data_IF_490487195819
#
_entry.id   IF_490487195819
#
_cell.length_a   1.000
_cell.length_b   1.000
_cell.length_c   1.000
_cell.angle_alpha   90.00
_cell.angle_beta   90.00
_cell.angle_gamma   90.00
#
_symmetry.space_group_name_H-M   'P 1'
#
loop_
_entity.id
_entity.type
_entity.pdbx_description
1 polymer ?
#
# COMPACT_ATOMS: atom_id res chain seq x y z
N UNK A 1 12.64 -6.44 -15.68
CA UNK A 1 11.58 -5.29 -15.82
C UNK A 1 11.33 -4.75 -14.40
N UNK A 2 11.24 -3.46 -14.69
CA UNK A 2 10.57 -2.88 -13.21
C UNK A 2 9.28 -3.60 -12.95
N UNK A 3 8.90 -3.88 -11.74
CA UNK A 3 8.03 -4.17 -11.16
C UNK A 3 7.32 -3.53 -10.35
N UNK A 4 6.05 -3.13 -10.27
CA UNK A 4 5.15 -1.91 -9.85
C UNK A 4 4.29 -2.63 -9.10
N UNK A 5 3.66 -2.44 -7.56
CA UNK A 5 2.69 -2.77 -7.04
C UNK A 5 2.42 -1.57 -6.15
N UNK A 6 0.78 -1.32 -6.03
CA UNK A 6 0.15 -0.29 -5.30
C UNK A 6 -1.03 -0.97 -4.28
N UNK A 7 -1.03 -0.59 -3.08
CA UNK A 7 -2.05 -1.02 -2.04
C UNK A 7 -2.19 0.55 -1.62
N UNK A 8 -4.09 0.24 -1.76
CA UNK A 8 -4.91 1.24 -1.14
C UNK A 8 -6.18 0.40 -0.54
N UNK A 9 -5.48 0.66 0.84
CA UNK A 9 -6.62 0.27 2.23
C UNK A 9 -7.85 0.55 1.77
N UNK A 10 -8.46 -0.68 1.84
CA UNK A 10 -10.50 -0.31 1.41
C UNK A 10 -10.86 0.37 3.33
N UNK A 11 -11.31 1.23 2.96
CA UNK A 11 -11.98 2.17 4.42
C UNK A 11 -12.28 0.97 5.33
N UNK A 12 -13.23 0.41 5.21
CA UNK A 12 -13.55 -0.44 5.80
C UNK A 12 -13.08 -1.31 6.66
N UNK A 13 -12.08 -1.68 6.36
CA UNK A 13 -10.46 -2.49 7.00
C UNK A 13 -10.15 -1.66 7.51
N UNK A 14 -9.87 -0.22 7.29
CA UNK A 14 -9.11 0.69 8.16
C UNK A 14 -9.88 0.78 9.00
N UNK A 15 -11.12 0.83 9.34
CA UNK A 15 -12.00 1.07 10.45
C UNK A 15 -12.13 -0.12 11.57
N UNK A 16 -12.10 -1.21 10.29
CA UNK A 16 -12.13 -2.47 11.06
C UNK A 16 -10.62 -2.93 12.53
N UNK A 17 -9.73 -2.67 11.68
CA UNK A 17 -8.22 -2.24 11.76
C UNK A 17 -8.01 -1.33 13.26
N UNK A 18 -8.39 -0.04 13.27
CA UNK A 18 -8.74 0.44 14.28
C UNK A 18 -9.60 0.15 15.22
N UNK A 19 -10.12 -0.31 15.25
CA UNK A 19 -11.01 -0.87 16.47
C UNK A 19 -10.66 -2.25 16.75
N UNK A 20 -10.05 -2.76 16.30
CA UNK A 20 -9.14 -4.26 16.98
C UNK A 20 -7.85 -4.22 17.43
N UNK A 21 -6.97 -3.68 16.45
CA UNK A 21 -5.72 -3.37 16.27
C UNK A 21 -4.88 -1.88 15.81
N UNK A 22 -5.48 -1.08 16.91
CA UNK A 22 -4.85 0.48 16.71
C UNK A 22 -3.17 0.45 16.82
N UNK A 23 -2.96 -0.31 17.77
CA UNK A 23 -1.32 -0.38 17.27
C UNK A 23 -0.77 -0.75 16.25
N UNK A 24 -0.97 -1.53 15.34
CA UNK A 24 -0.74 -2.12 13.80
C UNK A 24 -0.93 -0.71 13.14
N UNK A 25 -2.05 0.23 13.03
CA UNK A 25 -2.52 1.21 12.18
C UNK A 25 -1.01 2.29 12.17
N UNK A 26 -0.94 2.65 13.61
CA UNK A 26 -0.01 3.56 14.13
C UNK A 26 1.50 3.46 13.82
N UNK A 27 1.44 1.93 14.05
CA UNK A 27 3.24 1.70 14.31
C UNK A 27 3.55 1.36 12.50
N UNK A 28 2.72 0.67 11.55
CA UNK A 28 2.77 0.25 10.36
C UNK A 28 1.90 0.71 9.09
N UNK A 29 1.71 2.41 9.43
CA UNK A 29 0.73 3.29 8.56
C UNK A 29 -0.32 2.01 8.08
N UNK A 30 -0.53 1.11 8.39
CA UNK A 30 -1.58 -0.09 7.40
C UNK A 30 -3.03 1.06 6.90
N UNK A 31 -3.36 2.31 7.52
CA UNK A 31 -4.12 2.91 6.89
C UNK A 31 -3.59 4.06 5.77
N UNK A 32 -2.67 3.74 5.42
CA UNK A 32 -2.38 4.97 4.33
C UNK A 32 -1.87 4.05 2.79
N UNK A 33 -2.31 4.43 1.87
CA UNK A 33 -1.74 4.02 0.36
C UNK A 33 0.10 3.66 0.83
N UNK A 34 0.39 2.48 0.15
CA UNK A 34 1.46 1.78 -0.63
C UNK A 34 2.02 1.81 -1.85
N UNK A 35 2.70 2.47 -2.33
CA UNK A 35 3.21 2.19 -3.69
C UNK A 35 4.82 1.59 -3.45
N UNK A 36 4.97 0.69 -4.07
CA UNK A 36 6.44 -0.10 -4.43
C UNK A 36 6.67 -0.29 -5.78
N UNK A 37 7.99 -0.05 -5.97
CA UNK A 37 8.62 -0.22 -7.58
C UNK A 37 9.95 -1.17 -6.81
N UNK A 38 9.93 -2.15 -7.71
CA UNK A 38 11.20 -3.28 -7.75
C UNK A 38 12.01 -3.27 -8.83
N UNK A 39 13.05 -2.63 -9.10
CA UNK A 39 14.07 -3.02 -10.25
C UNK A 39 15.44 -3.31 -9.44
N UNK A 40 15.87 -4.66 -10.75
CA UNK A 40 16.80 -5.16 -10.33
C UNK A 40 17.04 -6.03 -8.89
N UNK A 41 17.43 -5.52 -7.90
CA UNK A 41 17.71 -5.57 -6.22
C UNK A 41 17.58 -4.72 -5.33
N UNK A 42 17.22 -4.01 -6.14
CA UNK A 42 16.81 -2.50 -5.02
C UNK A 42 15.16 -2.90 -5.30
N UNK A 43 14.54 -2.41 -4.42
CA UNK A 43 12.78 -2.43 -4.21
C UNK A 43 12.80 -0.92 -3.02
N UNK A 44 11.80 -0.06 -3.85
CA UNK A 44 11.78 0.67 -2.82
C UNK A 44 10.24 1.05 -2.92
N UNK A 45 9.97 1.43 -1.62
CA UNK A 45 8.67 1.62 -1.08
C UNK A 45 8.21 3.09 -0.49
N UNK A 46 7.14 3.40 -1.20
CA UNK A 46 6.43 4.47 -0.94
C UNK A 46 5.19 4.33 0.01
N UNK A 47 5.13 5.14 1.43
CA UNK A 47 4.43 4.70 2.29
C UNK A 47 3.66 6.52 2.70
N UNK A 48 2.30 6.30 2.30
CA UNK A 48 0.98 7.39 2.44
C UNK A 48 1.59 8.94 2.24
N UNK A 49 0.76 10.24 2.00
CA UNK A 49 1.14 11.04 1.44
C UNK A 49 2.62 12.11 2.40
N UNK A 50 3.30 11.61 3.31
CA UNK A 50 3.69 12.04 3.31
C UNK A 50 5.78 11.76 2.94
N UNK A 51 5.06 10.83 1.69
CA UNK A 51 6.32 10.39 1.10
C UNK A 51 7.00 9.48 1.70
N UNK A 52 7.18 8.75 2.12
CA UNK A 52 7.65 8.35 3.38
C UNK A 52 8.70 6.88 2.51
N UNK A 53 9.84 7.40 2.09
CA UNK A 53 10.93 6.40 1.57
C UNK A 53 11.52 5.49 2.20
N UNK A 54 11.42 3.98 1.38
CA UNK A 54 12.27 2.73 2.17
C UNK A 54 12.54 2.23 0.84
N UNK A 55 14.18 1.82 1.12
CA UNK A 55 15.15 1.35 0.23
C UNK A 55 15.34 -0.11 0.41
N UNK A 56 15.10 -1.20 -0.01
CA UNK A 56 15.63 -2.36 0.76
C UNK A 56 16.12 -3.36 -0.24
N UNK A 57 17.43 -4.16 -0.41
CA UNK A 57 17.64 -5.07 -1.20
C UNK A 57 17.07 -6.23 -0.90
N UNK A 58 16.68 -6.56 -2.18
CA UNK A 58 15.29 -7.95 -1.55
C UNK A 58 16.39 -9.15 -1.85
N UNK A 59 17.21 -9.10 -2.59
CA UNK A 59 17.86 -10.53 -2.24
C UNK A 59 18.85 -10.72 -0.94
N UNK A 60 19.57 -9.69 -0.79
CA UNK A 60 19.88 -9.29 0.58
C UNK A 60 19.46 -9.48 2.00
N UNK A 61 18.37 -8.94 2.01
CA UNK A 61 17.82 -8.60 3.06
C UNK A 61 16.18 -8.92 2.48
N UNK A 62 15.86 -10.09 2.19
CA UNK A 62 14.23 -10.33 2.10
C UNK A 62 13.18 -10.04 3.15
N UNK A 63 13.59 -9.69 4.55
CA UNK A 63 13.06 -9.77 5.49
C UNK A 63 12.37 -8.05 5.51
N UNK A 64 13.18 -6.84 4.49
CA UNK A 64 12.91 -5.76 4.51
C UNK A 64 13.40 -5.25 6.46
N UNK A 65 14.60 -5.68 6.79
CA UNK A 65 14.90 -5.44 7.74
C UNK A 65 15.79 -4.23 8.24
N UNK A 66 16.43 -4.02 7.14
CA UNK A 66 17.50 -2.63 7.08
C UNK A 66 17.31 -1.67 5.75
N UNK A 67 16.62 -0.52 6.51
CA UNK A 67 16.19 0.50 5.32
C UNK A 67 17.40 1.41 4.70
N UNK A 68 17.67 1.46 3.21
CA UNK A 68 18.99 2.17 2.80
C UNK A 68 18.76 2.89 2.11
N UNK A 69 17.70 3.78 2.34
CA UNK A 69 17.31 5.06 1.80
C UNK A 69 18.21 6.08 2.34
N UNK A 70 18.52 6.04 3.69
CA UNK A 70 19.44 7.20 3.94
C UNK A 70 20.84 7.01 3.54
N UNK A 71 21.39 5.14 2.62
CA UNK A 71 22.77 5.05 2.83
C UNK A 71 22.86 5.59 1.49
N UNK A 72 21.90 5.39 0.29
CA UNK A 72 21.83 5.33 -0.90
C UNK A 72 20.99 6.10 -1.58
N UNK A 73 21.21 7.59 -1.25
CA UNK A 73 20.10 8.37 -1.79
C UNK A 73 19.97 8.34 -3.56
N UNK A 74 20.92 8.19 -3.98
CA UNK A 74 20.88 8.11 -5.56
C UNK A 74 20.29 6.77 -5.95
N UNK A 75 19.97 6.00 -5.71
CA UNK A 75 19.17 4.76 -6.03
C UNK A 75 17.58 5.42 -5.38
N UNK A 76 17.75 6.19 -4.37
CA UNK A 76 16.06 6.14 -3.71
C UNK A 76 15.74 7.31 -5.31
N UNK A 77 16.29 8.23 -5.31
CA UNK A 77 15.99 9.06 -6.73
C UNK A 77 15.38 8.34 -8.22
N UNK A 78 16.50 7.62 -8.44
CA UNK A 78 16.23 6.90 -9.35
C UNK A 78 14.79 5.71 -9.16
N UNK A 79 14.84 5.51 -8.55
CA UNK A 79 13.90 4.27 -8.55
C UNK A 79 12.30 5.43 -7.96
N UNK A 80 12.28 6.33 -7.09
CA UNK A 80 11.84 7.31 -7.09
C UNK A 80 10.50 7.99 -8.37
N UNK A 81 12.02 8.42 -9.66
CA UNK A 81 11.27 8.73 -10.77
C UNK A 81 10.67 7.54 -11.29
N UNK A 82 10.89 6.46 -11.24
CA UNK A 82 10.55 4.91 -12.21
C UNK A 82 8.83 5.10 -11.52
N UNK A 83 9.16 5.13 -10.15
CA UNK A 83 7.62 5.05 -9.38
C UNK A 83 6.68 5.68 -9.72
N UNK A 84 6.76 7.81 -9.83
CA UNK A 84 6.03 8.53 -10.36
C UNK A 84 5.64 8.16 -11.90
N UNK A 85 6.34 7.39 -12.57
CA UNK A 85 5.83 7.19 -14.37
C UNK A 85 5.23 6.22 -13.90
N UNK A 86 5.32 5.02 -13.28
CA UNK A 86 4.89 3.57 -13.40
C UNK A 86 2.77 4.51 -12.64
N UNK A 87 2.85 4.77 -11.66
CA UNK A 87 2.06 5.06 -10.68
C UNK A 87 0.92 6.38 -11.83
N UNK A 88 1.79 7.51 -12.21
CA UNK A 88 1.23 7.70 -13.12
C UNK A 88 0.36 7.25 -14.60
N UNK A 89 0.91 5.83 -15.07
CA UNK A 89 0.17 5.33 -15.86
C UNK A 89 -1.00 4.49 -15.18
N UNK A 90 -1.06 3.71 -13.81
CA UNK A 90 -1.71 3.08 -13.22
C UNK A 90 -2.66 4.38 -12.97
N UNK A 91 -2.48 5.14 -12.06
CA UNK A 91 -3.75 6.20 -12.05
C UNK A 91 -5.00 6.24 -13.19
N UNK A 92 -4.45 6.19 -14.12
CA UNK A 92 -5.35 6.18 -15.66
C UNK A 92 -5.71 5.55 -15.69
N UNK A 93 -5.82 4.16 -15.20
CA UNK A 93 -6.60 2.34 -15.23
C UNK A 93 -7.20 2.74 -14.10
N UNK A 94 -6.89 3.34 -13.10
CA UNK A 94 -7.99 3.45 -11.43
C UNK A 94 -8.72 3.81 -11.24
N UNK A 95 -10.35 3.69 -12.30
CA UNK A 95 -11.57 3.85 -11.81
C UNK A 95 -11.70 2.90 -10.53
N UNK A 96 -12.21 3.31 -9.93
CA UNK A 96 -12.64 2.89 -8.43
C UNK A 96 -13.60 2.01 -8.69
N UNK A 97 -13.76 0.99 -9.22
CA UNK A 97 -14.95 0.28 -9.83
C UNK A 97 -15.46 -0.48 -8.54
N UNK A 98 -16.49 0.34 -7.99
CA UNK A 98 -16.89 -0.43 -6.64
C UNK A 98 -17.25 -1.85 -7.05
N UNK A 99 -17.05 -2.80 -6.28
CA UNK A 99 -17.61 -4.28 -6.61
C UNK A 99 -18.88 -4.34 -6.90
N UNK A 100 -19.52 -4.98 -7.91
CA UNK A 100 -20.91 -4.86 -8.75
C UNK A 100 -21.80 -5.24 -7.88
N UNK A 101 -21.73 -6.21 -6.94
CA UNK A 101 -22.21 -6.43 -5.59
C UNK A 101 -22.28 -6.10 -4.52
N UNK A 102 -22.02 -4.68 -4.36
CA UNK A 102 -21.58 -4.04 -2.59
C UNK A 102 -23.56 -3.50 -2.88
N UNK A 103 -24.22 -3.28 -3.34
CA UNK A 103 -25.57 -3.01 -3.28
C UNK A 103 -26.37 -3.93 -2.67
N UNK A 104 -25.87 -5.12 -3.02
CA UNK A 104 -26.99 -6.53 -2.55
C UNK A 104 -27.15 -6.34 -1.30
N UNK A 105 -28.57 -6.68 -0.89
CA UNK A 105 -28.91 -7.32 0.28
C UNK A 105 -28.45 -8.00 1.06
N UNK A 106 -28.04 -9.22 0.75
CA UNK A 106 -27.37 -10.70 1.34
C UNK A 106 -25.96 -10.26 1.49
N UNK A 107 -25.66 -9.36 0.48
CA UNK A 107 -23.92 -9.19 1.00
C UNK A 107 -23.46 -8.43 2.35
N UNK A 108 -24.61 -7.38 2.33
CA UNK A 108 -24.77 -6.03 3.22
C UNK A 108 -25.50 -7.18 4.98
N UNK A 109 -26.55 -8.07 4.55
CA UNK A 109 -26.19 -8.52 5.53
C UNK A 109 -25.70 -9.64 6.20
N UNK A 110 -24.48 -10.15 5.27
CA UNK A 110 -23.26 -10.82 5.57
C UNK A 110 -22.66 -9.72 6.47
N UNK A 111 -22.08 -8.81 5.56
CA UNK A 111 -21.42 -7.88 6.13
C UNK A 111 -21.71 -7.36 7.41
N UNK A 112 -22.40 -7.08 7.42
CA UNK A 112 -23.14 -7.19 9.28
C UNK A 112 -23.13 -8.11 10.18
N UNK A 113 -23.95 -9.09 9.94
CA UNK A 113 -23.03 -10.32 10.67
C UNK A 113 -22.11 -10.72 10.99
N UNK A 114 -21.14 -10.39 10.42
CA UNK A 114 -19.63 -10.39 10.30
C UNK A 114 -18.88 -9.36 11.29
N UNK A 115 -19.82 -8.12 11.21
CA UNK A 115 -19.67 -7.04 12.15
C UNK A 115 -18.90 -6.08 10.99
N UNK A 116 -18.80 -5.94 9.84
CA UNK A 116 -18.15 -5.51 9.05
C UNK A 116 -18.89 -3.79 9.15
N UNK A 117 -20.38 -3.79 8.89
CA UNK A 117 -21.61 -2.50 8.38
C UNK A 117 -22.00 -2.81 9.97
N UNK A 118 -21.89 -1.37 10.50
CA UNK A 118 -22.23 -0.64 11.90
C UNK A 118 -23.44 0.49 11.62
N UNK A 119 -24.60 0.64 12.37
CA UNK A 119 -25.58 1.70 12.15
C UNK A 119 -25.04 3.17 12.57
#
# INVERSE_FOLDING_TARGET
HPVFSEAIPPQNVVNLLQKRQPELVRDRACDQPRRAVWVGNHKLIETGDNHRLELYDFFDDPSESLNLSAILPENVEVLQECLQVLAGQAAGDSSIDRAPDFDDPEVQRRLRDLGYLED
#
